data_IF_478704611813
#
_entry.id   IF_478704611813
#
_cell.length_a   1.000
_cell.length_b   1.000
_cell.length_c   1.000
_cell.angle_alpha   90.00
_cell.angle_beta   90.00
_cell.angle_gamma   90.00
#
_symmetry.space_group_name_H-M   'P 1'
#
loop_
_entity.id
_entity.type
_entity.pdbx_description
1 polymer ?
#
# COMPACT_ATOMS: atom_id res chain seq x y z
N UNK A 1 -4.09 -61.74 31.77
CA UNK A 1 -4.10 -60.91 30.04
C UNK A 1 -3.75 -59.37 30.48
N UNK A 2 -2.55 -58.98 29.42
CA UNK A 2 -2.46 -57.83 28.67
C UNK A 2 -2.63 -56.74 29.31
N UNK A 3 -1.95 -56.50 31.14
CA UNK A 3 -1.99 -54.83 31.15
C UNK A 3 -0.84 -54.43 30.74
N UNK A 4 0.34 -55.35 30.52
CA UNK A 4 1.51 -54.79 29.62
C UNK A 4 1.39 -54.39 28.01
N UNK A 5 0.11 -54.08 27.96
CA UNK A 5 0.14 -53.67 26.40
C UNK A 5 -1.09 -52.65 26.06
N UNK A 6 -1.66 -52.39 27.51
CA UNK A 6 -2.42 -51.00 27.85
C UNK A 6 -1.34 -49.97 27.44
N UNK A 7 -0.63 -49.98 28.49
CA UNK A 7 0.59 -48.62 28.58
C UNK A 7 0.98 -48.34 27.24
N UNK A 8 1.68 -48.74 26.76
CA UNK A 8 2.15 -48.51 25.70
C UNK A 8 0.91 -48.29 24.51
N UNK A 9 -0.21 -48.34 24.72
CA UNK A 9 -1.22 -47.70 23.23
C UNK A 9 -1.64 -46.85 24.08
N UNK A 10 -1.69 -46.69 25.31
CA UNK A 10 -2.42 -45.36 25.87
C UNK A 10 -1.03 -43.80 25.45
N UNK A 11 0.05 -44.60 25.43
CA UNK A 11 1.30 -43.44 25.15
C UNK A 11 1.31 -43.06 23.75
N UNK A 12 0.83 -43.90 22.55
CA UNK A 12 0.78 -43.92 21.06
C UNK A 12 -0.29 -42.88 21.29
N UNK A 13 -2.01 -43.21 21.53
CA UNK A 13 -3.10 -42.22 21.83
C UNK A 13 -2.55 -40.74 22.12
N UNK A 14 -1.75 -40.60 23.19
CA UNK A 14 -1.51 -39.50 23.78
C UNK A 14 -0.57 -38.60 23.01
N UNK A 15 0.51 -39.42 22.47
CA UNK A 15 1.60 -38.81 21.31
C UNK A 15 0.72 -38.67 19.99
N UNK A 16 -0.15 -39.34 19.40
CA UNK A 16 -1.00 -38.35 18.45
C UNK A 16 -1.78 -37.58 18.54
N UNK A 17 -2.57 -37.61 19.58
CA UNK A 17 -3.30 -36.30 20.32
C UNK A 17 -2.63 -34.64 20.51
N UNK A 18 -1.12 -35.03 20.91
CA UNK A 18 -0.33 -33.87 21.56
C UNK A 18 0.28 -33.42 19.74
N UNK A 19 0.49 -34.77 19.24
CA UNK A 19 1.00 -33.87 17.79
C UNK A 19 0.08 -33.33 17.23
N UNK A 20 -1.31 -33.41 17.50
CA UNK A 20 -2.37 -32.66 16.48
C UNK A 20 -2.58 -31.65 17.13
N UNK A 21 -2.75 -31.39 18.41
CA UNK A 21 -2.64 -30.28 19.18
C UNK A 21 -1.50 -29.16 18.44
N UNK A 22 -0.07 -29.97 18.75
CA UNK A 22 1.05 -28.78 18.31
C UNK A 22 0.78 -28.67 16.82
N UNK A 23 0.72 -29.19 16.03
CA UNK A 23 -0.08 -29.24 14.63
C UNK A 23 -0.52 -27.99 14.12
N UNK A 24 -1.85 -28.08 15.27
CA UNK A 24 -2.92 -27.25 14.64
C UNK A 24 -2.41 -25.63 15.47
N UNK A 25 -1.39 -25.78 16.50
CA UNK A 25 -0.91 -23.97 16.86
C UNK A 25 0.06 -23.64 16.35
N UNK A 26 1.04 -24.46 15.40
CA UNK A 26 1.81 -24.29 14.25
C UNK A 26 1.54 -23.78 13.28
N UNK A 27 0.10 -24.42 12.76
CA UNK A 27 -0.67 -23.62 11.67
C UNK A 27 -1.01 -22.56 11.87
N UNK A 28 -1.45 -21.97 12.86
CA UNK A 28 -2.80 -20.68 13.43
C UNK A 28 -1.27 -20.07 13.60
N UNK A 29 -0.27 -20.11 13.83
CA UNK A 29 1.02 -19.48 14.33
C UNK A 29 1.85 -18.93 12.83
N UNK A 30 1.87 -19.68 11.93
CA UNK A 30 2.44 -19.43 10.41
C UNK A 30 1.22 -18.50 9.57
N UNK A 31 -0.01 -18.72 9.86
CA UNK A 31 -1.18 -18.52 9.38
C UNK A 31 -0.86 -16.31 9.58
N UNK A 32 -1.06 -16.37 11.33
CA UNK A 32 -0.94 -15.10 11.61
C UNK A 32 0.11 -14.22 11.29
N UNK A 33 1.68 -14.94 11.13
CA UNK A 33 2.67 -14.40 10.62
C UNK A 33 2.08 -13.56 9.73
N UNK A 34 2.00 -14.74 8.20
CA UNK A 34 1.95 -14.53 7.00
C UNK A 34 0.66 -13.20 6.52
N UNK A 35 -0.51 -13.07 8.03
CA UNK A 35 -1.16 -12.07 7.79
C UNK A 35 -0.70 -10.90 8.23
N UNK A 36 0.36 -10.68 9.31
CA UNK A 36 0.89 -9.60 10.08
C UNK A 36 1.71 -8.99 8.77
N UNK A 37 2.61 -9.93 8.18
CA UNK A 37 3.64 -9.19 7.19
C UNK A 37 2.76 -8.66 6.22
N UNK A 38 1.41 -9.22 5.80
CA UNK A 38 0.70 -8.25 4.77
C UNK A 38 0.03 -7.17 5.24
N UNK A 39 -0.58 -7.41 6.83
CA UNK A 39 -0.86 -6.67 7.34
C UNK A 39 0.15 -4.56 7.02
N UNK A 40 1.93 -5.06 7.47
CA UNK A 40 2.18 -4.56 7.71
C UNK A 40 2.84 -3.90 6.29
N UNK A 41 2.59 -4.30 5.36
CA UNK A 41 3.31 -4.31 3.77
C UNK A 41 2.19 -3.66 3.28
N UNK A 42 0.75 -3.52 3.52
CA UNK A 42 -0.44 -2.81 3.37
C UNK A 42 -0.50 -1.49 3.98
N UNK A 43 -0.15 -1.06 5.17
CA UNK A 43 0.34 -0.35 5.45
C UNK A 43 1.25 0.95 5.41
N UNK A 44 2.22 0.26 4.89
CA UNK A 44 3.28 1.21 3.90
C UNK A 44 2.80 1.28 2.75
N UNK A 45 2.05 0.89 1.90
CA UNK A 45 1.43 1.36 0.64
C UNK A 45 0.04 2.14 1.11
N UNK A 46 -0.60 2.05 2.41
CA UNK A 46 -1.60 2.89 2.37
C UNK A 46 -0.67 4.61 2.90
N UNK A 47 0.43 4.48 3.34
CA UNK A 47 0.96 5.85 3.67
C UNK A 47 1.55 6.25 2.03
N UNK A 48 2.41 5.40 1.18
CA UNK A 48 2.08 5.97 -0.16
C UNK A 48 1.42 6.86 -1.05
N UNK A 49 0.32 5.89 -0.66
CA UNK A 49 -1.22 6.71 -1.60
C UNK A 49 -1.72 7.49 -0.81
N UNK A 50 -1.74 7.41 0.22
CA UNK A 50 -2.12 9.17 1.40
C UNK A 50 -1.04 10.53 0.82
N UNK A 51 0.21 9.88 1.00
CA UNK A 51 1.41 11.17 0.82
C UNK A 51 1.00 11.65 -0.93
N UNK A 52 0.69 10.47 -1.84
CA UNK A 52 0.55 10.98 -3.06
C UNK A 52 -0.73 11.97 -3.34
N UNK A 53 -1.78 11.83 -2.53
CA UNK A 53 -3.18 12.24 -2.41
C UNK A 53 -2.70 13.84 -2.00
N UNK A 54 -2.05 14.04 -0.64
CA UNK A 54 -1.38 15.36 0.02
C UNK A 54 -0.70 16.23 -1.03
N UNK A 55 0.32 15.56 -1.66
CA UNK A 55 1.04 16.08 -2.57
C UNK A 55 0.35 16.90 -4.13
N UNK A 56 -0.72 16.30 -4.08
CA UNK A 56 -1.21 16.37 -5.60
C UNK A 56 -1.84 17.70 -5.21
N UNK A 57 -2.91 17.63 -3.60
CA UNK A 57 -3.49 18.42 -3.08
C UNK A 57 -2.46 19.80 -2.72
N UNK A 58 -1.48 19.91 -2.84
CA UNK A 58 -0.55 20.89 -2.07
C UNK A 58 0.02 21.53 -3.35
N UNK A 59 0.59 20.94 -4.86
CA UNK A 59 1.11 20.91 -5.74
C UNK A 59 0.23 22.53 -6.61
N UNK A 60 -1.30 21.71 -6.48
CA UNK A 60 -2.78 22.56 -6.81
C UNK A 60 -2.09 24.08 -6.61
N UNK A 61 -1.64 23.94 -5.48
CA UNK A 61 -1.88 25.45 -4.79
C UNK A 61 -0.49 26.27 -5.36
N UNK A 62 0.78 25.52 -5.94
CA UNK A 62 1.89 26.26 -6.39
C UNK A 62 2.06 26.91 -7.57
N UNK A 63 1.15 25.71 -8.26
CA UNK A 63 1.65 25.42 -9.80
C UNK A 63 0.71 26.25 -10.66
N UNK A 64 0.70 26.99 -11.70
CA UNK A 64 0.19 28.48 -12.30
C UNK A 64 -0.02 27.52 -13.38
N UNK A 65 0.34 26.24 -13.98
CA UNK A 65 -0.33 26.09 -14.86
C UNK A 65 -0.74 24.62 -14.66
N UNK A 66 -1.26 24.02 -15.39
CA UNK A 66 -1.92 22.57 -15.73
C UNK A 66 -0.29 21.26 -16.31
N UNK A 67 0.63 22.35 -17.49
CA UNK A 67 1.38 21.29 -17.81
C UNK A 67 3.03 21.18 -16.52
N UNK A 68 2.65 22.49 -15.77
CA UNK A 68 4.04 22.40 -14.75
C UNK A 68 3.35 21.50 -13.95
N UNK A 69 1.95 21.75 -13.45
CA UNK A 69 1.46 20.51 -12.29
C UNK A 69 1.40 19.04 -13.27
N UNK A 70 1.27 18.49 -14.36
CA UNK A 70 1.89 17.51 -14.42
C UNK A 70 3.30 17.00 -14.65
N UNK A 71 3.79 17.92 -14.91
CA UNK A 71 5.36 17.98 -14.90
C UNK A 71 5.84 17.03 -13.54
N UNK A 72 5.17 18.32 -12.46
CA UNK A 72 5.33 17.97 -11.38
C UNK A 72 4.90 16.96 -10.40
N UNK A 73 3.16 16.40 -10.72
CA UNK A 73 3.13 15.74 -10.22
C UNK A 73 3.57 13.88 -10.95
N UNK A 74 3.98 13.83 -12.17
CA UNK A 74 4.80 12.87 -12.82
C UNK A 74 5.74 12.28 -12.10
N UNK A 75 6.93 13.53 -12.02
CA UNK A 75 8.44 13.68 -11.40
C UNK A 75 8.12 13.22 -9.85
N UNK A 76 7.20 13.25 -9.36
CA UNK A 76 7.24 12.82 -7.88
C UNK A 76 6.65 11.57 -7.90
N UNK A 77 5.37 10.93 -8.40
CA UNK A 77 4.98 9.76 -9.11
C UNK A 77 6.43 8.73 -9.20
N UNK A 78 7.49 9.19 -10.21
CA UNK A 78 7.87 8.16 -10.87
C UNK A 78 9.31 7.88 -9.69
N UNK A 79 9.87 9.05 -8.63
CA UNK A 79 10.34 9.14 -8.06
C UNK A 79 10.53 8.25 -6.78
N UNK A 80 9.44 8.66 -6.21
CA UNK A 80 8.94 8.38 -4.30
C UNK A 80 7.40 7.13 -4.60
N UNK A 81 6.67 7.10 -5.86
CA UNK A 81 5.53 6.51 -5.25
C UNK A 81 5.77 5.01 -5.49
N UNK A 82 5.17 4.30 -4.39
CA UNK A 82 5.40 2.89 -4.64
C UNK A 82 7.24 2.66 -4.81
N UNK A 83 7.84 3.39 -4.15
CA UNK A 83 9.51 3.09 -4.02
C UNK A 83 9.93 2.55 -2.84
N UNK A 84 10.76 1.75 -2.59
CA UNK A 84 11.46 0.65 -3.89
C UNK A 84 10.90 -0.23 -4.62
N UNK A 85 11.51 -0.31 -5.47
CA UNK A 85 9.97 -1.60 -6.59
C UNK A 85 10.11 -2.90 -5.65
N UNK A 86 11.32 -3.09 -5.03
CA UNK A 86 11.14 -4.63 -4.24
C UNK A 86 10.24 -4.07 -3.03
N UNK A 87 9.86 -3.05 -2.81
CA UNK A 87 8.31 -3.07 -1.79
C UNK A 87 7.21 -4.11 -2.60
N UNK A 88 6.76 -3.94 -3.81
CA UNK A 88 5.60 -4.00 -4.88
C UNK A 88 6.26 -6.02 -4.98
N UNK A 89 7.18 -6.40 -5.19
CA UNK A 89 7.33 -7.94 -5.48
C UNK A 89 7.41 -8.38 -4.11
N UNK A 90 7.82 -7.55 -2.98
CA UNK A 90 7.61 -8.52 -1.69
C UNK A 90 6.28 -8.78 -1.17
N UNK A 91 5.22 -7.58 -1.83
CA UNK A 91 3.44 -7.42 -1.31
C UNK A 91 3.05 -8.65 -2.04
N UNK A 92 3.56 -8.66 -3.45
CA UNK A 92 2.83 -9.78 -4.35
C UNK A 92 3.15 -11.51 -3.68
N UNK A 93 4.67 -11.26 -3.39
CA UNK A 93 4.92 -12.57 -2.50
C UNK A 93 3.79 -12.61 -1.20
N UNK A 94 3.30 -11.79 -0.35
CA UNK A 94 2.70 -11.93 0.67
C UNK A 94 1.50 -12.07 0.24
N UNK A 95 0.87 -11.51 -1.29
CA UNK A 95 -0.45 -11.86 -1.43
C UNK A 95 -0.72 -13.41 -1.84
N UNK A 96 0.05 -13.95 -2.13
CA UNK A 96 0.75 -15.39 -2.90
C UNK A 96 0.52 -15.80 -1.64
N UNK A 97 1.34 -15.93 -0.11
CA UNK A 97 0.99 -16.63 0.30
C UNK A 97 -0.03 -16.52 0.85
N UNK A 98 -0.77 -15.87 1.23
CA UNK A 98 -2.04 -15.33 1.41
C UNK A 98 -3.19 -15.71 0.29
N UNK A 99 -2.74 -16.40 -0.31
CA UNK A 99 -4.32 -16.95 -1.77
C UNK A 99 -4.17 -18.12 -1.44
N UNK A 100 -3.70 -19.18 -0.16
CA UNK A 100 -3.36 -20.50 -0.09
C UNK A 100 -4.73 -20.40 1.26
N UNK A 101 -5.13 -19.08 1.94
CA UNK A 101 -5.61 -18.72 3.16
C UNK A 101 -7.05 -18.35 2.59
N UNK A 102 -7.04 -17.53 1.66
CA UNK A 102 -8.40 -16.45 1.21
C UNK A 102 -8.08 -16.01 -0.06
N UNK A 103 -8.26 -16.65 -1.00
CA UNK A 103 -8.23 -16.57 -2.37
C UNK A 103 -8.67 -15.60 -3.03
N UNK A 104 -10.10 -15.14 -2.29
CA UNK A 104 -11.04 -14.50 -2.95
C UNK A 104 -10.35 -13.08 -2.47
N UNK A 105 -9.87 -12.99 -1.14
CA UNK A 105 -9.14 -11.72 -0.50
C UNK A 105 -7.96 -11.01 -1.78
N UNK A 106 -7.62 -12.34 -1.80
CA UNK A 106 -6.07 -12.56 -2.67
C UNK A 106 -6.27 -12.12 -3.83
N UNK A 107 -7.23 -12.08 -4.91
CA UNK A 107 -7.58 -11.65 -6.01
C UNK A 107 -7.78 -10.37 -5.81
N UNK A 108 -8.80 -9.62 -4.84
CA UNK A 108 -9.01 -8.67 -4.74
C UNK A 108 -7.34 -7.31 -4.68
N UNK A 109 -7.03 -7.90 -3.71
CA UNK A 109 -5.63 -7.46 -3.21
C UNK A 109 -4.37 -6.62 -4.93
N UNK A 110 -4.36 -8.33 -5.30
CA UNK A 110 -4.11 -7.89 -6.70
C UNK A 110 -4.43 -7.18 -7.85
N UNK A 111 -5.99 -7.31 -8.27
CA UNK A 111 -6.25 -5.81 -8.82
C UNK A 111 -6.51 -4.64 -8.15
N UNK A 112 -6.12 -4.34 -6.83
CA UNK A 112 -5.74 -3.22 -6.29
C UNK A 112 -4.07 -2.62 -6.74
N UNK A 113 -3.43 -3.78 -6.58
CA UNK A 113 -2.18 -3.53 -7.12
C UNK A 113 -2.08 -2.78 -8.09
N UNK A 114 -2.44 -4.20 -8.82
CA UNK A 114 -2.47 -3.32 -10.69
C UNK A 114 -3.17 -2.18 -10.80
N UNK A 115 -4.14 -1.22 -10.18
CA UNK A 115 -4.98 -0.40 -10.56
C UNK A 115 -3.90 0.60 -10.16
N UNK A 116 -3.20 0.31 -8.91
CA UNK A 116 -2.23 1.14 -8.25
C UNK A 116 -0.78 1.73 -8.83
N UNK A 117 -0.94 0.30 -9.70
CA UNK A 117 0.65 0.19 -10.68
C UNK A 117 0.20 0.97 -11.91
N UNK A 118 -1.41 1.30 -12.23
CA UNK A 118 -1.06 1.77 -13.46
C UNK A 118 -1.45 3.61 -13.25
N UNK A 119 -2.11 4.00 -12.05
CA UNK A 119 -1.91 4.97 -11.44
C UNK A 119 0.10 5.46 -11.60
N UNK A 120 1.17 4.77 -11.25
CA UNK A 120 1.63 5.04 -11.33
C UNK A 120 2.44 5.72 -12.82
N UNK A 121 2.41 4.53 -13.62
CA UNK A 121 2.16 4.57 -15.12
C UNK A 121 1.56 5.21 -15.81
N UNK A 122 0.83 6.13 -15.18
CA UNK A 122 -0.13 6.66 -16.11
C UNK A 122 0.34 8.45 -16.42
N UNK A 123 0.99 9.13 -17.44
CA UNK A 123 1.06 10.57 -18.00
C UNK A 123 -0.43 10.67 -18.27
N UNK A 124 -0.79 12.11 -18.16
CA UNK A 124 -1.89 12.70 -17.86
C UNK A 124 -1.20 13.70 -19.46
N UNK A 125 0.06 13.59 -19.77
CA UNK A 125 0.43 14.78 -20.89
C UNK A 125 -0.16 14.72 -22.13
N UNK A 126 -1.38 14.05 -22.15
CA UNK A 126 -2.45 14.27 -23.50
C UNK A 126 -3.44 15.49 -23.31
N UNK A 127 -3.36 15.23 -22.37
CA UNK A 127 -4.65 16.18 -21.47
C UNK A 127 -4.50 17.53 -21.15
N UNK A 128 -3.28 17.50 -21.30
CA UNK A 128 -2.32 18.81 -21.30
C UNK A 128 -2.28 20.31 -21.91
N UNK A 129 -3.24 19.58 -23.54
CA UNK A 129 -3.26 20.63 -24.21
C UNK A 129 -4.75 21.28 -24.62
N UNK A 130 -5.65 20.96 -23.37
CA UNK A 130 -6.86 21.47 -23.10
C UNK A 130 -6.72 21.89 -21.17
N UNK A 131 -6.90 22.72 -21.01
CA UNK A 131 -7.11 22.57 -19.49
C UNK A 131 -9.02 21.99 -18.91
N UNK A 132 -9.45 21.98 -19.86
CA UNK A 132 -10.82 21.80 -19.30
C UNK A 132 -10.87 19.93 -19.10
N UNK A 133 -10.39 19.87 -20.34
CA UNK A 133 -10.17 18.29 -20.24
C UNK A 133 -9.06 17.74 -19.57
N UNK A 134 -8.13 18.15 -18.62
CA UNK A 134 -7.12 18.32 -18.00
C UNK A 134 -7.91 17.94 -16.70
N UNK A 135 -8.49 19.05 -16.51
CA UNK A 135 -9.56 19.27 -15.24
C UNK A 135 -10.05 18.41 -15.08
N UNK A 136 -10.78 17.53 -15.76
CA UNK A 136 -11.71 16.28 -15.76
C UNK A 136 -10.78 15.03 -15.60
N UNK A 137 -9.92 15.03 -16.34
CA UNK A 137 -8.78 13.81 -16.28
C UNK A 137 -8.56 13.62 -14.86
N UNK A 138 -7.99 14.56 -14.27
CA UNK A 138 -7.10 14.95 -12.72
C UNK A 138 -8.58 14.74 -11.84
N UNK A 139 -9.51 15.02 -12.22
CA UNK A 139 -10.89 15.13 -10.76
C UNK A 139 -10.93 13.66 -10.63
N UNK A 140 -10.87 12.93 -11.86
CA UNK A 140 -11.29 11.27 -12.08
C UNK A 140 -9.97 10.61 -11.60
N UNK A 141 -8.89 10.92 -11.77
CA UNK A 141 -7.25 10.45 -11.28
C UNK A 141 -7.40 10.56 -9.58
N UNK A 142 -7.78 11.33 -9.26
CA UNK A 142 -7.97 11.96 -7.78
C UNK A 142 -8.82 10.79 -7.13
N UNK A 143 -10.37 11.11 -7.70
CA UNK A 143 -11.20 10.13 -6.86
C UNK A 143 -10.95 8.41 -7.11
N UNK A 144 -10.39 8.37 -8.41
CA UNK A 144 -9.75 7.00 -8.39
C UNK A 144 -8.68 6.35 -7.59
N UNK A 145 -8.13 7.41 -6.97
CA UNK A 145 -6.74 7.08 -6.14
C UNK A 145 -7.39 7.13 -4.75
N UNK A 146 -8.65 7.83 -4.55
CA UNK A 146 -9.15 7.83 -3.22
C UNK A 146 -10.30 6.23 -2.90
N UNK A 147 -10.82 5.75 -4.11
CA UNK A 147 -11.23 4.66 -4.39
C UNK A 147 -10.19 3.41 -3.90
N UNK A 148 -9.39 3.59 -4.67
CA UNK A 148 -8.01 2.61 -3.91
C UNK A 148 -7.82 2.71 -2.87
N UNK A 149 -7.83 4.07 -2.14
CA UNK A 149 -7.06 4.36 -0.33
C UNK A 149 -8.47 3.58 0.86
N UNK A 150 -9.99 3.50 -0.34
CA UNK A 150 -10.96 3.33 0.52
C UNK A 150 -11.16 1.63 0.42
N UNK A 151 -10.82 0.90 -0.64
CA UNK A 151 -10.43 -0.37 -0.94
C UNK A 151 -9.09 -1.16 -0.09
N UNK A 152 -8.24 -0.27 0.09
CA UNK A 152 -7.07 -0.53 0.79
C UNK A 152 -7.46 -0.53 2.58
N UNK A 153 -8.36 0.26 2.74
CA UNK A 153 -8.52 0.65 4.32
C UNK A 153 -9.51 -0.88 4.66
N UNK A 154 -10.20 -0.74 3.53
CA UNK A 154 -11.28 -2.18 3.94
C UNK A 154 -9.90 -3.60 4.25
N UNK A 155 -9.58 -3.82 3.15
CA UNK A 155 -8.93 -4.92 3.44
C UNK A 155 -7.70 -5.20 4.51
N UNK A 156 -6.81 -3.93 4.95
CA UNK A 156 -6.62 -3.76 5.74
C UNK A 156 -6.86 -3.86 7.61
N UNK A 157 -8.42 -3.16 7.56
CA UNK A 157 -9.12 -3.95 8.24
C UNK A 157 -9.75 -5.12 8.28
N UNK A 158 -10.60 -5.91 7.15
CA UNK A 158 -9.78 -7.44 7.40
C UNK A 158 -9.50 -8.43 7.51
N UNK A 159 -8.13 -8.08 7.22
CA UNK A 159 -6.74 -8.69 7.66
C UNK A 159 -6.64 -8.91 9.23
N UNK A 160 -6.33 -7.13 9.52
CA UNK A 160 -6.13 -6.88 10.88
C UNK A 160 -7.50 -7.46 12.13
N UNK A 161 -8.46 -7.64 11.52
CA UNK A 161 -9.65 -8.79 12.24
C UNK A 161 -9.01 -10.11 12.33
N UNK A 162 -8.96 -10.44 11.30
CA UNK A 162 -8.50 -11.86 11.30
C UNK A 162 -7.08 -11.89 11.90
N UNK A 163 -6.49 -11.02 12.07
CA UNK A 163 -5.10 -11.13 13.02
C UNK A 163 -5.41 -11.32 14.69
N UNK A 164 -6.21 -10.43 14.69
CA UNK A 164 -6.81 -10.58 16.23
C UNK A 164 -7.36 -8.72 16.78
N UNK A 165 -7.97 -8.67 17.68
CA UNK A 165 -9.11 -7.62 18.26
C UNK A 165 -7.94 -6.85 18.60
N UNK A 166 -6.78 -7.03 19.05
CA UNK A 166 -5.81 -5.96 19.44
C UNK A 166 -5.13 -5.41 18.24
N UNK A 167 -4.75 -6.09 17.17
CA UNK A 167 -4.06 -5.25 15.64
C UNK A 167 -5.20 -4.73 15.10
N UNK A 168 -6.33 -5.31 15.34
CA UNK A 168 -7.34 -4.07 14.36
C UNK A 168 -7.69 -3.11 15.46
N UNK A 169 -7.66 -2.71 16.71
CA UNK A 169 -7.74 -1.59 17.19
C UNK A 169 -6.28 -0.42 16.83
N UNK A 170 -4.95 -1.07 17.11
CA UNK A 170 -4.30 -0.61 16.28
C UNK A 170 -4.17 -0.12 15.22
N UNK A 171 -4.32 -0.67 13.69
CA UNK A 171 -4.89 -0.54 12.98
C UNK A 171 -5.75 0.71 12.43
N UNK A 172 -6.88 0.78 12.87
CA UNK A 172 -7.71 1.72 13.17
C UNK A 172 -7.48 2.97 13.61
N UNK A 173 -6.55 2.67 14.93
CA UNK A 173 -6.03 4.25 15.55
C UNK A 173 -5.04 4.54 14.41
N UNK A 174 -4.00 4.18 13.98
CA UNK A 174 -3.58 4.30 12.72
C UNK A 174 -3.71 5.08 11.75
N UNK A 175 -5.19 4.36 11.25
CA UNK A 175 -5.71 5.02 10.18
C UNK A 175 -6.15 6.47 10.50
N UNK A 176 -7.20 6.67 11.41
CA UNK A 176 -7.15 7.75 12.45
C UNK A 176 -6.15 8.89 12.06
N UNK A 177 -5.14 8.34 13.00
CA UNK A 177 -4.23 9.37 13.59
C UNK A 177 -3.71 9.98 12.34
N UNK A 178 -3.33 9.70 11.17
CA UNK A 178 -2.86 9.45 9.98
C UNK A 178 -3.71 11.03 9.30
N UNK A 179 -5.17 10.98 9.70
CA UNK A 179 -5.67 12.12 9.11
C UNK A 179 -5.63 13.54 9.67
N UNK A 180 -4.82 13.97 10.97
CA UNK A 180 -5.02 14.66 11.48
C UNK A 180 -3.62 15.26 12.05
N UNK A 181 -2.70 14.69 11.78
CA UNK A 181 -1.03 14.94 12.04
C UNK A 181 -0.61 16.30 11.53
N UNK A 182 -0.85 17.25 12.07
CA UNK A 182 -0.06 18.61 11.50
C UNK A 182 1.06 18.22 11.01
N UNK A 183 2.08 17.29 11.39
CA UNK A 183 3.49 17.25 11.07
C UNK A 183 3.59 16.49 9.63
N UNK A 184 2.50 15.54 9.55
CA UNK A 184 2.79 15.12 8.19
C UNK A 184 1.85 16.30 6.83
N UNK A 185 1.13 17.53 7.51
CA UNK A 185 0.99 18.23 6.50
C UNK A 185 1.91 19.34 6.29
N UNK A 186 2.71 19.48 7.12
CA UNK A 186 3.98 20.24 6.97
C UNK A 186 4.91 19.66 6.59
N UNK A 187 5.35 18.38 6.34
CA UNK A 187 6.05 17.88 5.84
C UNK A 187 5.90 17.90 4.42
N UNK A 188 4.54 17.48 3.76
CA UNK A 188 4.32 17.08 2.60
C UNK A 188 4.43 18.26 1.70
N UNK A 189 3.71 19.36 2.38
CA UNK A 189 3.44 21.05 1.92
C UNK A 189 5.24 21.25 1.38
N UNK A 190 6.23 21.02 3.23
CA UNK A 190 7.79 21.34 2.50
C UNK A 190 8.46 20.74 1.12
N UNK A 191 7.96 19.45 1.20
CA UNK A 191 8.40 18.66 -0.18
C UNK A 191 7.80 18.72 -1.41
N UNK A 192 6.22 19.13 -1.41
CA UNK A 192 6.03 19.80 -2.56
C UNK A 192 6.51 21.01 -3.02
N UNK A 193 6.84 22.04 -1.88
CA UNK A 193 7.07 23.74 -2.22
C UNK A 193 9.03 22.91 -2.73
N UNK A 194 9.30 21.88 -2.39
CA UNK A 194 11.09 21.50 -2.79
C UNK A 194 10.90 21.36 -4.67
N UNK A 195 9.90 20.34 -4.66
CA UNK A 195 9.61 19.74 -5.93
C UNK A 195 9.13 20.83 -7.21
N UNK A 196 8.49 21.55 -6.65
CA UNK A 196 8.12 23.17 -7.44
C UNK A 196 9.22 24.01 -7.74
N UNK A 197 10.08 24.30 -7.14
CA UNK A 197 11.51 24.60 -6.69
C UNK A 197 12.81 24.17 -7.83
N UNK A 198 12.39 22.71 -7.57
CA UNK A 198 13.80 21.91 -8.92
C UNK A 198 13.30 22.10 -10.42
N UNK A 199 11.59 22.14 -10.61
CA UNK A 199 11.26 21.93 -11.64
C UNK A 199 11.54 23.63 -12.05
N UNK A 200 11.21 24.50 -11.80
CA UNK A 200 11.07 25.85 -12.01
C UNK A 200 13.00 26.54 -12.12
N UNK A 201 13.87 25.52 -11.28
CA UNK A 201 15.09 25.42 -11.62
C UNK A 201 15.50 25.10 -12.74
N UNK A 202 15.14 23.89 -13.16
CA UNK A 202 15.66 23.33 -14.52
C UNK A 202 15.31 23.68 -15.66
N UNK A 203 14.06 24.00 -15.71
CA UNK A 203 13.42 25.36 -16.48
C UNK A 203 13.84 26.21 -16.84
N UNK A 204 14.34 27.61 -16.03
CA UNK A 204 15.36 28.28 -16.21
C UNK A 204 16.75 28.00 -16.65
N UNK A 205 17.07 27.30 -16.47
CA UNK A 205 18.43 27.22 -16.44
C UNK A 205 19.16 26.40 -17.92
N UNK A 206 18.08 25.96 -18.61
CA UNK A 206 18.07 25.12 -19.74
C UNK A 206 19.06 23.70 -19.70
N UNK A 207 18.81 23.19 -18.70
CA UNK A 207 19.59 21.87 -18.37
C UNK A 207 18.81 20.92 -19.02
N UNK A 208 18.95 20.18 -20.01
CA UNK A 208 18.32 18.93 -20.62
C UNK A 208 18.46 18.11 -19.71
N UNK A 209 17.44 17.29 -19.09
CA UNK A 209 17.60 16.83 -18.13
C UNK A 209 18.07 15.29 -18.60
N UNK A 210 19.29 14.77 -18.14
CA UNK A 210 20.02 13.77 -18.57
C UNK A 210 19.16 12.42 -18.30
N UNK A 211 18.93 12.03 -19.67
CA UNK A 211 18.22 10.76 -19.75
C UNK A 211 19.24 9.41 -19.71
N UNK A 212 19.20 9.00 -18.47
CA UNK A 212 19.79 7.84 -18.03
C UNK A 212 18.94 6.31 -18.72
N UNK A 213 19.36 6.09 -19.79
CA UNK A 213 19.08 5.00 -20.15
C UNK A 213 19.48 3.75 -19.80
#
# INVERSE_FOLDING_TARGET
>A
MNEKYIWPLIGVILGWLLSLLSSGINKRSDKLKSIGRLISKLLFIHEHVQTLQNICEHLNKYTVSWKEFENSRKLFTERYFLEPPLLLDSLQSSIEEISGIYPVEALKLHKLVDRLLIFKKAPLTTATRSDELYEIIFKTYVISIEICKSELNSMLRFFALRHGLLTFFRVLQQLAARNTSKESEEFTSNLAQEFYTEINRNSKCGVKPSSNN
#
